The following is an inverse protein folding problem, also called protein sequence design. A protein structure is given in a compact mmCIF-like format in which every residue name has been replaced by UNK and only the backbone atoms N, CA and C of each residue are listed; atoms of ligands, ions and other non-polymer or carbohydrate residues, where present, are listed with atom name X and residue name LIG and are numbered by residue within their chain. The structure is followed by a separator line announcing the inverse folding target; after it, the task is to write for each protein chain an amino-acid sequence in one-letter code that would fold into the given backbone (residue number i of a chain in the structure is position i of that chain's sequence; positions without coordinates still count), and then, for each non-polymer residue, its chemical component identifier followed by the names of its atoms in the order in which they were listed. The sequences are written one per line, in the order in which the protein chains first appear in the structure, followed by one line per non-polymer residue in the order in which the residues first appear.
data_IF_615260011032
#
_entry.id   IF_615260011032
#
_cell.length_a   1.000
_cell.length_b   1.000
_cell.length_c   1.000
_cell.angle_alpha   90.00
_cell.angle_beta   90.00
_cell.angle_gamma   90.00
#
_symmetry.space_group_name_H-M   'P 1'
#
loop_
_entity.id
_entity.type
_entity.pdbx_description
1 polymer ?
#
# COMPACT_ATOMS: atom_id res chain seq x y z
N UNK A 1 2.14 4.48 24.30
CA UNK A 1 1.03 5.72 23.76
C UNK A 1 0.25 5.53 23.23
N UNK A 2 -1.08 6.53 22.61
CA UNK A 2 -2.47 6.03 22.58
C UNK A 2 -2.62 5.75 21.32
N UNK A 3 -3.82 5.44 20.42
CA UNK A 3 -3.82 5.54 19.20
C UNK A 3 -3.03 6.33 18.07
N UNK A 4 -2.12 5.70 17.22
CA UNK A 4 -1.40 7.00 16.08
C UNK A 4 -1.10 8.32 17.15
N UNK A 5 -0.66 8.08 18.38
CA UNK A 5 -0.06 9.10 19.21
C UNK A 5 -0.76 10.46 19.29
N UNK A 6 -2.85 9.96 19.09
CA UNK A 6 -3.58 11.40 19.32
C UNK A 6 -3.79 10.31 21.08
N UNK A 7 -3.33 11.32 21.77
CA UNK A 7 -3.90 11.80 22.93
C UNK A 7 -3.65 10.10 23.78
N UNK A 8 -4.85 10.05 24.89
CA UNK A 8 -5.20 8.85 25.67
C UNK A 8 -6.35 7.77 25.79
N UNK A 9 -6.40 7.89 24.33
CA UNK A 9 -7.24 7.21 23.24
C UNK A 9 -6.98 5.67 23.00
N UNK A 10 -7.45 4.34 23.25
CA UNK A 10 -6.79 3.16 23.38
C UNK A 10 -7.52 2.52 22.10
N UNK A 11 -9.13 3.16 22.11
CA UNK A 11 -10.05 2.39 20.75
C UNK A 11 -10.83 3.66 20.12
N UNK A 12 -11.55 3.18 18.70
CA UNK A 12 -12.01 4.43 17.70
C UNK A 12 -13.29 4.79 19.06
N UNK A 13 -13.62 3.90 19.93
CA UNK A 13 -14.67 4.76 20.60
C UNK A 13 -14.71 5.72 21.13
N UNK A 14 -13.03 5.89 21.78
CA UNK A 14 -12.88 6.76 22.46
C UNK A 14 -12.32 8.20 22.24
N UNK A 15 -12.13 7.95 20.73
CA UNK A 15 -11.70 9.17 20.08
C UNK A 15 -12.99 10.05 19.44
N UNK A 16 -12.48 11.67 19.64
CA UNK A 16 -13.58 12.91 19.55
C UNK A 16 -13.19 12.92 18.15
N UNK A 17 -14.04 13.42 17.22
CA UNK A 17 -14.09 13.84 15.92
C UNK A 17 -13.26 15.44 15.96
N UNK A 18 -13.48 16.35 16.97
CA UNK A 18 -13.01 16.91 17.11
C UNK A 18 -11.40 17.16 16.94
N UNK A 19 -11.26 16.14 18.05
CA UNK A 19 -9.87 16.49 18.20
C UNK A 19 -9.07 15.77 17.09
N UNK A 20 -9.61 15.04 16.62
CA UNK A 20 -9.44 14.21 15.06
C UNK A 20 -9.01 15.54 14.32
N UNK A 21 -9.84 15.97 13.77
CA UNK A 21 -10.11 17.16 12.92
C UNK A 21 -9.04 18.18 13.25
N UNK A 22 -8.80 18.72 14.28
CA UNK A 22 -7.60 19.61 15.11
C UNK A 22 -6.06 18.84 14.88
N UNK A 23 -6.01 17.67 14.77
CA UNK A 23 -4.54 17.31 14.68
C UNK A 23 -4.66 17.15 12.97
N UNK A 24 -5.48 16.94 12.22
CA UNK A 24 -5.65 16.92 10.94
C UNK A 24 -5.08 18.32 10.57
N UNK A 25 -5.46 19.20 10.58
CA UNK A 25 -5.43 20.76 10.32
C UNK A 25 -3.75 21.18 10.99
N UNK A 26 -3.68 20.75 12.33
CA UNK A 26 -1.97 20.74 12.76
C UNK A 26 -0.96 20.03 11.12
N UNK A 27 -1.57 18.92 10.96
CA UNK A 27 -0.46 18.27 10.08
C UNK A 27 -0.37 18.88 9.00
N UNK A 28 -1.99 19.89 8.15
CA UNK A 28 -1.55 20.33 6.97
C UNK A 28 -1.11 21.41 7.12
N UNK A 29 -1.19 22.42 8.10
CA UNK A 29 -0.12 23.27 8.17
C UNK A 29 1.30 23.10 8.21
N UNK A 30 1.96 21.85 8.92
CA UNK A 30 3.11 21.25 8.73
C UNK A 30 3.55 20.69 7.61
N UNK A 31 2.47 20.35 6.99
CA UNK A 31 2.77 19.68 5.44
C UNK A 31 2.81 21.10 4.27
N UNK A 32 2.35 22.14 4.73
CA UNK A 32 2.38 23.60 3.84
C UNK A 32 3.95 23.81 4.08
N UNK A 33 4.52 24.23 5.73
CA UNK A 33 5.31 24.50 6.03
C UNK A 33 6.47 23.54 5.07
N UNK A 34 6.55 21.99 5.23
CA UNK A 34 7.94 21.38 5.11
C UNK A 34 7.66 21.66 3.13
N UNK A 35 6.65 21.94 2.31
CA UNK A 35 6.61 22.03 1.01
C UNK A 35 7.27 23.48 0.66
N UNK A 36 7.52 24.32 2.02
CA UNK A 36 7.97 25.34 1.62
C UNK A 36 9.65 25.20 1.80
N UNK A 37 9.86 25.09 2.72
CA UNK A 37 11.17 23.89 3.17
C UNK A 37 12.00 23.74 2.21
N UNK A 38 11.12 22.72 1.28
CA UNK A 38 11.61 21.61 -0.41
C UNK A 38 11.46 22.65 -1.11
N UNK A 39 10.92 23.88 -1.32
CA UNK A 39 11.14 24.63 -2.45
C UNK A 39 12.33 25.65 -2.23
N UNK A 40 12.40 26.40 -1.11
CA UNK A 40 13.25 26.47 -0.50
C UNK A 40 14.71 26.05 -0.61
N UNK A 41 14.95 24.85 -0.44
CA UNK A 41 16.38 24.35 -0.81
C UNK A 41 16.12 23.94 -2.20
N UNK A 42 15.11 23.70 -3.01
CA UNK A 42 15.63 23.78 -4.26
C UNK A 42 16.13 24.54 -4.64
N UNK A 43 15.83 26.07 -4.65
CA UNK A 43 15.93 26.80 -4.23
C UNK A 43 17.12 27.76 -5.13
N UNK A 44 17.68 27.26 -3.49
CA UNK A 44 18.98 27.26 -2.95
C UNK A 44 20.00 26.86 -3.96
N UNK A 45 19.62 25.49 -4.74
CA UNK A 45 20.73 24.69 -4.83
C UNK A 45 20.60 24.97 -6.39
N UNK A 46 19.95 25.22 -7.07
CA UNK A 46 19.65 26.05 -8.18
C UNK A 46 20.71 27.13 -8.30
N UNK A 47 20.31 27.69 -7.44
CA UNK A 47 21.34 29.10 -7.82
C UNK A 47 22.73 28.73 -7.34
N UNK A 48 23.10 28.15 -6.52
CA UNK A 48 24.63 27.26 -6.51
C UNK A 48 24.85 26.55 -7.67
N UNK A 49 24.30 25.96 -8.43
CA UNK A 49 24.59 25.21 -9.90
C UNK A 49 24.76 26.48 -10.85
N UNK A 50 23.45 27.84 -10.72
CA UNK A 50 23.97 28.77 -11.51
C UNK A 50 24.78 28.97 -11.29
N UNK A 51 25.71 29.80 -10.47
CA UNK A 51 26.22 30.63 -10.06
C UNK A 51 27.62 30.12 -10.10
N UNK A 52 28.04 28.72 -9.93
CA UNK A 52 29.29 27.71 -9.81
C UNK A 52 29.45 27.12 -11.38
N UNK A 53 28.50 27.46 -12.22
CA UNK A 53 28.59 27.17 -13.83
C UNK A 53 29.19 28.33 -14.44
N UNK A 54 28.91 29.43 -14.30
CA UNK A 54 29.39 30.48 -14.45
C UNK A 54 30.72 30.32 -15.73
N UNK A 55 31.42 31.36 -16.80
CA UNK A 55 32.70 31.38 -16.96
C UNK A 55 33.30 32.01 -16.32
N UNK A 56 34.70 31.52 -16.00
CA UNK A 56 35.53 32.09 -15.27
C UNK A 56 35.87 31.86 -13.44
N UNK A 57 34.51 30.93 -13.14
CA UNK A 57 34.61 30.03 -12.12
C UNK A 57 36.25 29.70 -11.45
N UNK A 58 36.30 29.37 -10.58
CA UNK A 58 37.64 28.51 -10.25
C UNK A 58 37.21 26.89 -10.08
N UNK A 59 37.77 25.83 -10.63
CA UNK A 59 38.40 24.82 -9.78
C UNK A 59 37.64 24.73 -8.00
N UNK A 60 38.50 25.58 -7.45
CA UNK A 60 38.26 25.64 -5.85
C UNK A 60 36.81 26.04 -5.12
N UNK A 61 36.26 27.33 -6.29
CA UNK A 61 34.81 27.30 -6.10
C UNK A 61 33.68 26.72 -6.41
N UNK A 62 34.02 25.99 -7.65
CA UNK A 62 33.24 25.09 -8.17
C UNK A 62 33.30 23.42 -6.92
N UNK A 63 34.32 23.06 -6.14
CA UNK A 63 34.51 22.52 -5.22
C UNK A 63 33.30 22.91 -3.67
N UNK A 64 33.85 23.96 -3.78
CA UNK A 64 32.93 24.65 -2.62
C UNK A 64 31.23 24.46 -2.69
N UNK A 65 31.25 25.15 -3.90
CA UNK A 65 29.88 24.88 -4.72
C UNK A 65 29.10 23.20 -4.36
N UNK A 66 29.95 22.75 -5.02
CA UNK A 66 29.53 21.42 -4.98
C UNK A 66 29.43 20.36 -3.33
N UNK A 67 29.95 21.25 -2.71
CA UNK A 67 29.92 20.36 -1.07
C UNK A 67 28.87 21.18 -0.47
N UNK A 68 28.75 22.74 -0.61
CA UNK A 68 27.05 23.21 -0.06
C UNK A 68 25.83 22.33 -0.59
N UNK A 69 25.89 22.36 -2.10
CA UNK A 69 24.64 21.77 -2.94
C UNK A 69 24.65 20.20 -1.97
N UNK A 70 25.26 19.55 -1.64
CA UNK A 70 25.42 18.74 -1.05
C UNK A 70 25.09 18.65 0.21
N UNK A 71 25.04 19.64 1.15
CA UNK A 71 24.31 19.75 1.87
C UNK A 71 23.41 20.26 2.15
N UNK A 72 22.74 20.89 1.08
CA UNK A 72 21.53 21.53 0.92
C UNK A 72 20.25 20.54 0.40
N UNK A 73 21.11 19.16 -0.30
CA UNK A 73 20.44 18.14 -0.87
C UNK A 73 19.91 17.21 0.61
N UNK A 74 20.79 16.99 1.31
CA UNK A 74 20.97 16.35 2.76
C UNK A 74 19.37 17.03 3.44
N UNK A 75 19.36 18.42 3.28
CA UNK A 75 18.71 18.70 4.23
C UNK A 75 16.95 19.11 3.46
N UNK A 76 17.15 19.21 2.01
CA UNK A 76 15.90 18.34 1.30
C UNK A 76 15.17 17.16 1.75
N UNK A 77 16.32 16.38 1.36
CA UNK A 77 15.84 14.71 1.28
C UNK A 77 15.57 14.71 2.98
N UNK A 78 15.63 15.13 3.83
CA UNK A 78 15.02 15.22 5.38
C UNK A 78 13.62 15.60 5.26
N UNK A 79 13.58 17.16 4.62
CA UNK A 79 12.18 17.72 4.78
C UNK A 79 11.10 16.47 3.84
N UNK A 80 11.75 16.43 2.76
CA UNK A 80 10.64 15.33 1.81
C UNK A 80 10.26 13.90 2.95
N UNK A 81 11.38 13.76 3.80
CA UNK A 81 10.68 12.11 4.61
C UNK A 81 10.11 12.79 5.57
N UNK A 82 10.13 13.88 5.76
CA UNK A 82 9.14 13.89 6.81
C UNK A 82 7.57 14.55 6.80
N UNK A 83 7.60 15.40 4.66
CA UNK A 83 6.68 15.13 4.40
C UNK A 83 5.57 14.14 4.19
N UNK A 84 6.42 13.22 3.63
CA UNK A 84 5.68 11.75 3.60
C UNK A 84 4.81 10.81 4.89
N UNK A 85 5.95 11.09 6.00
CA UNK A 85 5.73 10.73 7.20
C UNK A 85 4.04 11.78 7.53
N UNK A 86 4.14 12.61 7.32
CA UNK A 86 3.24 14.00 8.03
C UNK A 86 1.88 13.66 6.65
N UNK A 87 2.11 13.63 5.31
CA UNK A 87 0.49 12.97 4.73
C UNK A 87 0.38 11.24 4.47
N UNK A 88 1.18 10.31 5.14
CA UNK A 88 0.55 9.28 5.74
C UNK A 88 -0.33 9.66 6.52
N UNK A 89 0.37 10.54 7.94
CA UNK A 89 -0.14 10.38 9.15
C UNK A 89 -2.07 11.50 8.84
N UNK A 90 -2.30 12.23 7.83
CA UNK A 90 -3.08 12.50 7.38
C UNK A 90 -4.23 11.62 6.95
N UNK A 91 -3.57 11.14 5.77
CA UNK A 91 -4.46 10.23 5.67
C UNK A 91 -5.10 9.08 6.39
N UNK A 92 -4.20 8.69 7.38
CA UNK A 92 -4.76 7.78 8.41
C UNK A 92 -5.95 8.17 8.64
N UNK A 93 -5.55 9.77 9.33
CA UNK A 93 -6.49 10.59 10.69
C UNK A 93 -8.23 10.78 9.77
N UNK A 94 -7.90 10.85 8.06
CA UNK A 94 -8.96 11.27 7.39
C UNK A 94 -9.77 9.40 7.07
N UNK A 95 -9.14 8.72 7.00
CA UNK A 95 -9.39 7.01 6.62
C UNK A 95 -10.19 7.12 8.78
N UNK A 96 -9.50 7.12 9.32
CA UNK A 96 -10.59 7.35 10.46
C UNK A 96 -11.51 7.84 11.00
N UNK A 97 -11.58 9.11 10.55
CA UNK A 97 -12.76 9.76 10.22
C UNK A 97 -13.85 9.31 9.30
N UNK A 98 -13.38 8.90 8.20
CA UNK A 98 -14.31 7.35 7.68
C UNK A 98 -14.78 6.85 8.24
N UNK A 99 -14.52 5.89 9.29
CA UNK A 99 -14.92 4.94 9.74
C UNK A 99 -15.88 5.39 10.74
N UNK A 100 -15.49 6.30 11.96
CA UNK A 100 -16.28 7.18 12.28
C UNK A 100 -17.82 7.47 11.72
N UNK A 101 -17.68 8.37 10.21
CA UNK A 101 -18.96 8.47 10.18
C UNK A 101 -20.17 8.03 9.63
N UNK A 102 -19.19 6.22 9.05
CA UNK A 102 -19.95 5.19 9.10
C UNK A 102 -20.43 4.15 10.34
N UNK A 103 -20.61 4.89 11.37
CA UNK A 103 -20.59 4.06 12.82
C UNK A 103 -22.03 3.96 12.84
N UNK A 104 -22.66 4.36 12.20
CA UNK A 104 -24.15 3.45 12.53
C UNK A 104 -24.57 2.29 11.80
N UNK A 105 -23.47 2.54 10.40
CA UNK A 105 -24.04 1.20 9.56
C UNK A 105 -23.09 0.09 9.98
N UNK A 106 -22.09 0.62 10.72
CA UNK A 106 -20.98 -0.95 11.28
C UNK A 106 -21.29 -1.01 12.84
N UNK A 107 -22.17 -0.35 13.27
CA UNK A 107 -23.06 -0.90 14.38
C UNK A 107 -23.96 -1.98 13.75
N UNK A 108 -25.27 -1.61 12.85
CA UNK A 108 -26.64 -2.46 12.16
C UNK A 108 -25.40 -3.66 12.18
N UNK A 109 -23.86 -3.99 11.45
CA UNK A 109 -23.58 -5.03 11.16
C UNK A 109 -23.00 -5.80 12.00
N UNK A 110 -22.70 -5.19 12.99
CA UNK A 110 -22.08 -5.70 14.13
C UNK A 110 -20.74 -5.27 14.37
N UNK A 111 -20.04 -4.64 13.21
CA UNK A 111 -18.63 -4.52 13.25
C UNK A 111 -18.51 -3.59 14.06
N UNK A 112 -18.40 -2.53 14.28
CA UNK A 112 -18.04 -1.26 15.26
C UNK A 112 -17.72 -2.05 16.36
N UNK A 113 -18.91 -2.95 17.02
CA UNK A 113 -18.29 -3.67 18.06
C UNK A 113 -16.80 -4.48 18.14
N UNK A 114 -16.56 -5.04 17.38
CA UNK A 114 -15.47 -5.78 16.71
C UNK A 114 -14.40 -5.50 16.59
N UNK A 115 -14.78 -4.04 15.79
CA UNK A 115 -13.40 -2.80 16.12
C UNK A 115 -13.02 -2.21 16.97
N UNK A 116 -13.65 -2.13 18.03
CA UNK A 116 -13.54 -1.43 19.67
C UNK A 116 -12.91 -2.60 20.61
N UNK A 117 -13.48 -3.93 19.88
CA UNK A 117 -12.15 -5.42 20.50
C UNK A 117 -10.90 -5.48 20.26
N UNK A 118 -10.47 -4.94 19.05
CA UNK A 118 -9.54 -5.05 18.43
C UNK A 118 -8.49 -4.40 19.08
N UNK A 119 -6.83 -4.84 19.62
CA UNK A 119 -6.14 -4.68 20.50
C UNK A 119 -5.55 -3.82 19.64
N UNK A 120 -5.04 -2.15 19.92
CA UNK A 120 -4.36 -0.96 19.86
C UNK A 120 -3.62 -1.26 19.02
N UNK A 121 -2.46 -1.98 18.71
CA UNK A 121 -0.95 -2.33 17.84
C UNK A 121 -2.40 -2.85 16.31
N UNK A 122 -2.82 -3.44 16.66
CA UNK A 122 -4.00 -4.40 15.15
C UNK A 122 -4.70 -3.62 15.02
N UNK A 123 -5.30 -2.35 15.30
CA UNK A 123 -6.31 -1.59 15.21
C UNK A 123 -5.41 -0.05 14.24
N UNK A 124 -4.05 0.06 14.89
CA UNK A 124 -3.22 0.62 14.22
C UNK A 124 -2.66 0.41 12.90
N UNK A 125 -2.47 -1.18 12.72
CA UNK A 125 -2.15 -1.76 11.37
C UNK A 125 -3.36 -1.65 10.81
N UNK A 126 -4.73 -1.90 11.09
CA UNK A 126 -6.04 -1.97 10.09
C UNK A 126 -5.87 -0.59 9.24
N UNK A 127 -5.84 0.69 10.37
CA UNK A 127 -6.28 1.51 10.18
C UNK A 127 -4.99 1.79 8.97
N UNK A 128 -3.68 1.97 9.25
CA UNK A 128 -2.59 1.86 8.00
C UNK A 128 -2.95 1.36 6.87
N UNK A 129 -3.53 0.27 6.90
CA UNK A 129 -3.86 -0.89 5.82
C UNK A 129 -5.24 0.24 4.77
N UNK A 130 -5.49 0.63 5.72
CA UNK A 130 -7.19 1.07 5.06
C UNK A 130 -6.54 2.20 4.08
N UNK A 131 -5.61 3.54 4.85
CA UNK A 131 -4.96 4.51 4.64
C UNK A 131 -4.64 4.34 3.15
N UNK A 132 -3.59 2.83 3.28
CA UNK A 132 -3.32 3.02 1.96
C UNK A 132 -4.51 3.09 0.71
N UNK A 133 -5.52 2.43 1.04
CA UNK A 133 -6.33 2.37 -0.01
C UNK A 133 -7.23 3.59 -0.08
N UNK A 134 -7.13 4.46 0.34
CA UNK A 134 -8.34 5.94 1.14
C UNK A 134 -7.05 7.33 -0.21
N UNK A 135 -5.61 6.77 -0.86
CA UNK A 135 -5.15 7.49 -1.04
C UNK A 135 -5.95 7.72 -2.67
N UNK A 136 -6.51 6.91 -3.36
CA UNK A 136 -7.67 7.23 -4.51
C UNK A 136 -8.83 8.10 -4.26
N UNK A 137 -9.88 7.09 -3.18
CA UNK A 137 -10.57 8.12 -2.68
C UNK A 137 -11.06 7.69 -1.44
N UNK A 138 -12.36 8.09 -0.96
CA UNK A 138 -13.01 7.83 0.83
C UNK A 138 -13.48 6.54 0.41
N UNK A 139 -12.59 5.63 1.87
CA UNK A 139 -13.05 4.48 2.41
C UNK A 139 -14.73 4.10 2.01
N UNK A 140 -15.17 2.96 1.13
CA UNK A 140 -16.22 2.31 1.28
C UNK A 140 -16.78 1.51 2.25
N UNK A 141 -18.18 1.73 2.49
CA UNK A 141 -18.38 0.70 4.02
C UNK A 141 -18.25 -0.57 3.77
N UNK A 142 -17.82 -1.19 2.43
CA UNK A 142 -17.34 -2.74 2.00
C UNK A 142 -15.99 -3.02 2.57
N UNK A 143 -15.43 -2.07 2.17
CA UNK A 143 -13.86 -2.46 2.48
C UNK A 143 -13.62 -2.20 3.67
N UNK A 144 -14.07 -1.16 4.80
CA UNK A 144 -13.99 -1.42 6.29
C UNK A 144 -14.26 -2.66 6.71
N UNK A 145 -15.99 -2.93 6.08
CA UNK A 145 -16.43 -4.39 6.30
C UNK A 145 -14.70 -5.61 6.13
N UNK A 146 -14.67 -5.69 4.90
CA UNK A 146 -13.74 -6.33 4.48
C UNK A 146 -12.23 -6.72 5.49
N UNK A 147 -11.66 -5.39 5.93
CA UNK A 147 -10.69 -5.33 6.77
C UNK A 147 -10.84 -5.92 8.30
N UNK A 148 -12.32 -5.32 8.56
CA UNK A 148 -12.24 -5.24 10.19
C UNK A 148 -12.89 -6.81 10.98
N UNK A 149 -13.92 -7.03 9.30
CA UNK A 149 -14.73 -8.72 9.78
C UNK A 149 -14.09 -9.60 9.01
N UNK A 150 -12.53 -10.11 8.83
CA UNK A 150 -12.11 -10.73 8.78
C UNK A 150 -11.80 -11.71 10.27
N UNK A 151 -12.56 -12.98 9.69
CA UNK A 151 -12.05 -13.58 10.91
C UNK A 151 -10.99 -14.26 11.22
N UNK A 152 -10.44 -13.91 12.82
CA UNK A 152 -8.94 -14.17 12.69
C UNK A 152 -8.69 -15.68 13.04
N UNK A 153 -9.15 -16.57 12.84
CA UNK A 153 -9.40 -17.76 12.57
C UNK A 153 -8.45 -17.85 10.77
N UNK A 154 -8.98 -17.18 10.21
CA UNK A 154 -8.72 -17.64 8.50
C UNK A 154 -7.45 -17.19 8.04
N UNK A 155 -7.15 -16.13 9.13
CA UNK A 155 -5.43 -15.38 8.72
C UNK A 155 -4.20 -16.00 8.88
N UNK A 156 -3.94 -16.88 9.58
CA UNK A 156 -2.83 -17.18 9.54
C UNK A 156 -2.31 -18.18 8.66
N UNK A 157 -3.43 -18.64 8.20
CA UNK A 157 -3.09 -19.70 6.81
C UNK A 157 -3.08 -19.18 5.46
N UNK A 158 -3.30 -17.76 5.73
CA UNK A 158 -3.27 -16.78 4.02
C UNK A 158 -2.15 -15.75 4.24
N UNK A 159 -1.67 -15.75 4.99
CA UNK A 159 -1.18 -14.33 4.99
C UNK A 159 0.30 -14.37 4.47
N UNK A 160 1.05 -15.05 4.04
CA UNK A 160 1.95 -14.81 3.19
C UNK A 160 1.56 -14.98 1.45
N UNK A 161 2.36 -13.78 0.81
CA UNK A 161 2.13 -13.71 -0.60
C UNK A 161 3.06 -14.91 -1.33
N UNK A 162 4.21 -15.56 -0.36
CA UNK A 162 4.79 -16.73 -0.65
C UNK A 162 3.66 -18.11 -0.09
N UNK A 163 2.98 -18.22 0.82
CA UNK A 163 2.23 -19.39 0.97
C UNK A 163 0.74 -19.27 -0.38
N UNK A 164 0.35 -18.00 -0.28
CA UNK A 164 -0.30 -18.17 -1.33
C UNK A 164 0.09 -18.19 -3.42
N UNK A 165 1.18 -18.14 -3.45
CA UNK A 165 2.33 -18.45 -4.56
C UNK A 165 2.12 -19.89 -4.24
N UNK A 166 2.49 -20.71 -3.28
CA UNK A 166 2.89 -21.94 -3.23
C UNK A 166 1.70 -22.95 -3.15
N UNK A 167 0.88 -22.47 -2.54
CA UNK A 167 -1.29 -23.27 -2.78
C UNK A 167 -1.57 -23.16 -4.10
N UNK A 168 -1.06 -21.90 -4.83
CA UNK A 168 -1.42 -22.14 -6.12
C UNK A 168 -0.50 -22.82 -7.06
N UNK A 169 0.63 -23.14 -6.91
CA UNK A 169 1.69 -24.06 -7.05
C UNK A 169 1.31 -25.59 -6.74
N UNK A 170 0.67 -26.01 -5.88
CA UNK A 170 0.19 -27.05 -5.45
C UNK A 170 -0.80 -27.49 -5.80
N UNK A 171 -2.11 -26.60 -5.99
CA UNK A 171 -3.64 -26.80 -6.73
C UNK A 171 -2.84 -27.01 -8.32
N UNK A 172 -1.95 -26.39 -8.87
CA UNK A 172 -1.70 -26.82 -10.20
C UNK A 172 -0.99 -27.90 -10.58
N UNK A 173 -0.08 -28.31 -9.52
CA UNK A 173 0.53 -29.99 -9.24
C UNK A 173 -0.79 -31.02 -9.22
N UNK A 174 -1.28 -30.67 -8.29
CA UNK A 174 -2.58 -31.54 -7.98
C UNK A 174 -3.83 -31.88 -8.78
N UNK A 175 -4.14 -31.01 -9.71
CA UNK A 175 -4.51 -30.60 -11.03
C UNK A 175 -4.43 -31.92 -12.18
N UNK A 176 -2.38 -31.82 -11.97
CA UNK A 176 -1.65 -32.26 -13.13
C UNK A 176 -1.89 -33.58 -12.34
N UNK A 177 -1.96 -34.71 -11.15
CA UNK A 177 -1.68 -35.48 -10.53
C UNK A 177 -2.81 -36.36 -10.46
N UNK A 178 -4.10 -35.91 -10.51
CA UNK A 178 -5.57 -36.52 -10.14
C UNK A 178 -6.54 -36.75 -11.33
N UNK A 179 -5.99 -37.25 -12.50
CA UNK A 179 -6.18 -38.40 -13.19
C UNK A 179 -7.48 -37.49 -14.43
N UNK A 180 -6.56 -37.56 -15.19
CA UNK A 180 -7.34 -38.29 -16.98
C UNK A 180 -5.72 -38.32 -17.76
N UNK A 181 -5.17 -39.47 -17.71
CA UNK A 181 -4.29 -39.53 -19.23
C UNK A 181 -5.54 -40.21 -20.14
N UNK A 182 -5.59 -40.70 -21.41
CA UNK A 182 -4.37 -40.58 -22.25
C UNK A 182 -4.71 -40.50 -23.94
N UNK A 183 -4.17 -40.86 -24.65
CA UNK A 183 -2.78 -41.94 -25.53
C UNK A 183 -1.59 -40.87 -26.31
N UNK A 184 -1.05 -41.99 -25.58
CA UNK A 184 0.37 -41.70 -26.41
C UNK A 184 -0.05 -43.19 -27.62
N UNK A 185 0.53 -42.65 -28.69
CA UNK A 185 -0.02 -43.83 -29.97
C UNK A 185 1.40 -45.00 -29.97
N UNK A 186 0.92 -45.96 -29.86
CA UNK A 186 2.11 -47.30 -30.32
C UNK A 186 1.73 -48.46 -30.33
N UNK A 187 1.25 -49.01 -31.18
CA UNK A 187 2.67 -48.91 -32.61
C UNK A 187 2.05 -50.38 -32.98
N UNK A 188 2.38 -50.73 -34.56
CA UNK A 188 2.54 -51.58 -35.66
C UNK A 188 1.57 -52.48 -36.60
N UNK A 189 2.14 -52.23 -37.65
CA UNK A 189 1.10 -53.61 -38.59
C UNK A 189 1.34 -52.82 -39.80
N UNK A 190 2.58 -52.96 -40.49
CA UNK A 190 2.10 -52.88 -42.13
C UNK A 190 1.65 -54.05 -43.11
N UNK A 191 1.34 -52.96 -44.15
CA UNK A 191 0.81 -53.56 -45.37
C UNK A 191 -0.06 -55.03 -45.45
N UNK A 192 -1.04 -54.43 -46.71
CA UNK A 192 -1.25 -54.89 -47.80
C UNK A 192 -2.28 -54.31 -48.54
N UNK A 193 -2.60 -53.94 -49.68
CA UNK A 193 -3.34 -54.49 -51.05
C UNK A 193 -4.48 -54.80 -50.49
N UNK A 194 -5.95 -54.61 -51.40
CA UNK A 194 -6.27 -54.05 -52.78
C UNK A 194 -7.65 -53.17 -52.69
N UNK A 195 -7.63 -52.58 -54.00
CA UNK A 195 -8.79 -52.23 -54.42
C UNK A 195 -9.62 -53.16 -54.90
N UNK A 196 -10.96 -53.06 -54.33
CA UNK A 196 -12.30 -54.48 -55.31
C UNK A 196 -13.49 -53.01 -55.25
N UNK A 197 -13.54 -52.60 -56.95
CA UNK A 197 -14.55 -51.99 -57.46
C UNK A 197 -15.37 -53.32 -57.29
N UNK A 198 -16.89 -53.23 -57.09
CA UNK A 198 -17.94 -53.64 -57.74
C UNK A 198 -19.16 -52.90 -57.50
N UNK A 199 -20.11 -51.77 -58.20
CA UNK A 199 -20.94 -51.95 -58.53
C UNK A 199 -21.46 -52.17 -59.64
N UNK A 200 -21.84 -53.05 -60.34
CA UNK A 200 -22.43 -52.93 -61.47
C UNK A 200 -23.63 -54.30 -61.88
N UNK A 201 -25.04 -53.82 -61.76
CA UNK A 201 -26.03 -54.86 -62.34
C UNK A 201 -26.40 -55.89 -61.51
#
# INVERSE_FOLDING_TARGET
MGLFGFGRARKLQDLKVSDLKKERLTQEVKQDQLIVRIRHAQEQHDGLLESASEPGVTDGEVDAAAYKMGQVNKTKDRAEKDLQEVITRMTVIDSTLDIIDKKQELEKRGIWKKINEIPEEELEAQLQDLAVDRKESEINLDRIVEVFDVDRQAVQSKRSADVRRSRDAILKMRGRKSGTGDPTPASSGDEDKTLLLNDKD
#
